data_IF_560007056016
#
_entry.id   IF_560007056016
#
_cell.length_a   1.000
_cell.length_b   1.000
_cell.length_c   1.000
_cell.angle_alpha   90.00
_cell.angle_beta   90.00
_cell.angle_gamma   90.00
#
_symmetry.space_group_name_H-M   'P 1'
#
loop_
_entity.id
_entity.type
_entity.pdbx_description
1 polymer ?
#
# COMPACT_ATOMS: atom_id res chain seq x y z
N UNK A 1 8.16 -26.16 -24.01
CA UNK A 1 7.55 -26.55 -25.21
C UNK A 1 8.34 -25.41 -26.41
N UNK A 2 8.83 -24.24 -26.15
CA UNK A 2 9.12 -23.55 -27.37
C UNK A 2 10.34 -23.50 -27.86
N UNK A 3 11.19 -25.10 -27.49
CA UNK A 3 12.50 -25.08 -28.14
C UNK A 3 12.10 -26.83 -28.65
N UNK A 4 10.79 -26.94 -28.54
CA UNK A 4 10.70 -28.81 -28.85
C UNK A 4 9.41 -28.86 -29.23
N UNK A 5 8.81 -27.48 -30.52
CA UNK A 5 7.13 -27.40 -31.05
C UNK A 5 7.15 -28.64 -31.84
N UNK A 6 7.73 -28.82 -32.46
CA UNK A 6 7.55 -29.97 -33.69
C UNK A 6 7.44 -31.66 -32.59
N UNK A 7 7.75 -31.75 -31.56
CA UNK A 7 7.42 -33.10 -30.44
C UNK A 7 6.17 -33.19 -30.33
N UNK A 8 6.02 -31.70 -29.81
CA UNK A 8 4.87 -31.49 -28.66
C UNK A 8 3.50 -31.46 -30.02
N UNK A 9 3.94 -31.36 -31.09
CA UNK A 9 3.11 -30.98 -32.43
C UNK A 9 2.75 -33.20 -32.57
N UNK A 10 3.18 -34.06 -32.43
CA UNK A 10 3.79 -34.42 -33.15
C UNK A 10 2.80 -35.63 -32.48
N UNK A 11 3.30 -35.57 -30.71
CA UNK A 11 2.43 -36.33 -29.63
C UNK A 11 0.77 -36.27 -29.36
N UNK A 12 0.59 -34.56 -29.80
CA UNK A 12 -0.59 -34.16 -30.06
C UNK A 12 -1.48 -34.87 -31.39
N UNK A 13 -0.56 -34.67 -32.13
CA UNK A 13 -1.10 -35.40 -33.42
C UNK A 13 -1.30 -37.17 -33.15
N UNK A 14 -0.34 -38.16 -32.44
CA UNK A 14 -0.40 -39.23 -32.28
C UNK A 14 -1.97 -39.86 -31.47
N UNK A 15 -2.27 -38.69 -30.47
CA UNK A 15 -3.51 -38.91 -29.72
C UNK A 15 -4.70 -39.03 -30.11
N UNK A 16 -5.47 -40.13 -29.76
CA UNK A 16 -6.69 -40.75 -30.01
C UNK A 16 -7.76 -39.51 -30.05
N UNK A 17 -7.89 -38.79 -28.78
CA UNK A 17 -8.66 -37.53 -28.23
C UNK A 17 -7.99 -36.77 -27.42
N UNK A 18 -8.99 -34.96 -26.99
CA UNK A 18 -8.00 -34.37 -26.58
C UNK A 18 -7.66 -34.90 -25.14
N UNK A 19 -8.44 -35.62 -24.12
CA UNK A 19 -8.01 -35.71 -23.38
C UNK A 19 -6.48 -36.56 -23.26
N UNK A 20 -6.37 -37.74 -24.21
CA UNK A 20 -5.15 -38.36 -24.15
C UNK A 20 -4.21 -37.50 -24.45
N UNK A 21 -4.10 -36.47 -25.56
CA UNK A 21 -3.07 -35.39 -25.77
C UNK A 21 -2.87 -34.51 -24.53
N UNK A 22 -3.69 -34.15 -23.60
CA UNK A 22 -3.20 -33.37 -22.26
C UNK A 22 -3.04 -34.43 -21.58
N UNK A 23 -3.04 -35.77 -21.35
CA UNK A 23 -2.36 -36.46 -20.26
C UNK A 23 -0.67 -36.93 -20.86
N UNK A 24 -0.60 -37.19 -22.14
CA UNK A 24 0.34 -36.68 -23.00
C UNK A 24 1.49 -36.13 -22.43
N UNK A 25 0.92 -35.00 -22.77
CA UNK A 25 1.98 -33.44 -22.58
C UNK A 25 2.39 -33.25 -20.88
N UNK A 26 1.26 -33.91 -20.25
CA UNK A 26 1.66 -34.03 -18.71
C UNK A 26 2.42 -35.16 -18.22
N UNK A 27 2.55 -36.22 -18.66
CA UNK A 27 3.50 -37.01 -18.61
C UNK A 27 4.38 -37.37 -19.50
N UNK A 28 4.71 -36.78 -20.75
CA UNK A 28 6.27 -36.50 -21.58
C UNK A 28 6.87 -34.83 -20.39
N UNK A 29 6.20 -33.94 -20.34
CA UNK A 29 6.56 -32.88 -20.05
C UNK A 29 6.58 -32.37 -18.81
N UNK A 30 5.96 -32.80 -17.74
CA UNK A 30 5.70 -32.71 -16.45
C UNK A 30 4.91 -31.91 -16.04
N UNK A 31 3.81 -31.38 -17.31
CA UNK A 31 3.17 -30.09 -17.00
C UNK A 31 1.68 -30.24 -16.00
N UNK A 32 1.37 -29.02 -15.52
CA UNK A 32 0.00 -29.16 -14.94
C UNK A 32 -1.04 -29.44 -15.76
N UNK A 33 -2.21 -29.44 -15.19
CA UNK A 33 -3.47 -29.89 -16.14
C UNK A 33 -4.21 -28.42 -16.53
N UNK A 34 -3.07 -27.01 -16.30
CA UNK A 34 -3.75 -26.12 -16.90
C UNK A 34 -2.65 -25.59 -17.88
N UNK A 35 -1.61 -25.44 -17.54
CA UNK A 35 -0.34 -26.05 -19.07
C UNK A 35 -0.77 -26.40 -19.85
N UNK A 36 -1.05 -27.80 -19.76
CA UNK A 36 -1.23 -28.59 -20.55
C UNK A 36 -2.87 -28.42 -21.62
N UNK A 37 -3.30 -27.48 -20.80
CA UNK A 37 -5.03 -27.15 -21.55
C UNK A 37 -4.64 -25.94 -22.44
N UNK A 38 -3.38 -24.89 -21.46
CA UNK A 38 -3.06 -23.75 -22.53
C UNK A 38 -2.53 -24.09 -23.61
N UNK A 39 -1.41 -24.87 -23.91
CA UNK A 39 -1.22 -25.81 -24.49
C UNK A 39 -1.81 -26.45 -25.91
N UNK A 40 -2.79 -26.64 -25.60
CA UNK A 40 -3.57 -27.54 -26.61
C UNK A 40 -4.58 -26.18 -27.03
N UNK A 41 -4.87 -25.15 -26.80
CA UNK A 41 -5.60 -24.06 -26.78
C UNK A 41 -4.08 -23.06 -27.56
N UNK A 42 -3.52 -23.16 -27.89
CA UNK A 42 -2.54 -22.05 -28.74
C UNK A 42 -2.89 -22.23 -29.79
N UNK A 43 -3.18 -21.32 -30.67
CA UNK A 43 -3.02 -21.33 -31.90
C UNK A 43 -1.18 -21.19 -32.49
N UNK A 44 -1.37 -21.82 -33.69
CA UNK A 44 -0.34 -21.74 -34.46
C UNK A 44 -0.05 -20.61 -34.82
N UNK A 45 -0.48 -19.39 -34.70
CA UNK A 45 0.12 -18.15 -34.91
C UNK A 45 0.82 -17.50 -33.64
N UNK A 46 0.53 -17.93 -32.58
CA UNK A 46 1.19 -18.05 -31.83
C UNK A 46 3.14 -18.44 -31.77
N UNK A 47 3.51 -19.28 -32.64
CA UNK A 47 4.79 -20.18 -33.30
C UNK A 47 5.56 -19.27 -33.84
N UNK A 48 5.03 -18.03 -34.43
CA UNK A 48 5.52 -16.50 -35.20
C UNK A 48 6.89 -16.35 -34.59
N UNK A 49 7.85 -16.16 -35.08
CA UNK A 49 8.99 -15.53 -34.34
C UNK A 49 8.71 -14.11 -33.39
N UNK A 50 8.02 -13.44 -33.56
CA UNK A 50 8.05 -12.18 -32.93
C UNK A 50 6.94 -12.48 -32.00
N UNK A 51 6.05 -13.40 -32.25
CA UNK A 51 5.48 -13.64 -31.07
C UNK A 51 6.06 -14.43 -29.71
N UNK A 52 6.80 -15.09 -30.39
CA UNK A 52 7.71 -15.93 -29.44
C UNK A 52 9.09 -15.10 -28.76
N UNK A 53 9.60 -14.47 -29.44
CA UNK A 53 10.22 -12.75 -28.83
C UNK A 53 9.48 -12.15 -27.80
N UNK A 54 8.11 -11.69 -27.83
CA UNK A 54 7.68 -10.85 -27.20
C UNK A 54 7.42 -11.80 -25.86
N UNK A 55 6.30 -13.38 -25.58
CA UNK A 55 7.04 -13.97 -24.96
C UNK A 55 8.03 -14.28 -24.28
N UNK A 56 9.03 -14.35 -24.79
CA UNK A 56 10.57 -14.41 -24.33
C UNK A 56 10.66 -13.59 -23.41
N UNK A 57 10.45 -11.69 -23.94
CA UNK A 57 10.60 -10.92 -23.61
C UNK A 57 9.93 -10.45 -22.08
N UNK A 58 9.08 -10.84 -22.02
CA UNK A 58 7.57 -10.71 -21.19
C UNK A 58 8.32 -11.89 -19.75
N UNK A 59 8.23 -12.79 -20.16
CA UNK A 59 8.99 -13.23 -19.14
C UNK A 59 10.62 -13.06 -19.06
N UNK A 60 11.34 -12.43 -19.14
CA UNK A 60 12.19 -12.33 -18.44
C UNK A 60 12.11 -10.99 -17.51
N UNK A 61 10.99 -9.63 -18.25
CA UNK A 61 10.39 -8.79 -17.51
C UNK A 61 9.56 -8.86 -15.91
N UNK A 62 8.80 -10.34 -15.80
CA UNK A 62 8.12 -10.91 -15.13
C UNK A 62 9.11 -11.36 -13.81
N UNK A 63 10.09 -12.02 -14.72
CA UNK A 63 11.27 -12.39 -13.73
C UNK A 63 12.13 -11.59 -12.81
N UNK A 64 12.04 -10.51 -13.45
CA UNK A 64 12.97 -9.18 -12.55
C UNK A 64 11.86 -8.81 -11.77
N UNK A 65 10.68 -8.04 -12.45
CA UNK A 65 9.79 -8.16 -11.49
C UNK A 65 9.54 -9.27 -10.04
N UNK A 66 9.44 -10.36 -10.10
CA UNK A 66 9.46 -11.07 -9.19
C UNK A 66 10.99 -11.31 -7.91
N UNK A 67 12.17 -10.81 -9.06
CA UNK A 67 13.61 -10.52 -8.12
C UNK A 67 13.17 -8.98 -7.45
N UNK A 68 12.33 -8.06 -7.70
CA UNK A 68 12.54 -7.29 -7.38
C UNK A 68 11.41 -6.91 -6.00
N UNK A 69 10.59 -7.65 -6.14
CA UNK A 69 9.47 -8.05 -5.12
C UNK A 69 10.48 -8.57 -4.00
N UNK A 70 10.56 -9.88 -4.22
CA UNK A 70 11.19 -10.55 -3.11
C UNK A 70 11.98 -10.18 -2.61
N UNK A 71 13.07 -9.13 -3.36
CA UNK A 71 14.34 -8.47 -2.57
C UNK A 71 13.64 -7.11 -1.77
N UNK A 72 12.37 -6.59 -1.60
CA UNK A 72 11.87 -5.74 -1.02
C UNK A 72 10.91 -6.67 0.33
N UNK A 73 10.69 -7.56 -0.02
CA UNK A 73 9.95 -8.40 0.83
C UNK A 73 10.98 -9.16 2.14
N UNK A 74 12.26 -9.54 1.78
CA UNK A 74 13.34 -10.23 2.33
C UNK A 74 13.79 -8.99 3.33
N UNK A 75 13.64 -7.55 2.74
CA UNK A 75 14.70 -6.52 3.57
C UNK A 75 13.82 -5.50 3.71
N UNK A 76 14.07 -5.31 5.73
CA UNK A 76 13.13 -4.82 6.46
C UNK A 76 13.65 -2.93 6.15
N UNK A 77 14.65 -2.99 5.64
CA UNK A 77 15.27 -1.49 5.23
C UNK A 77 15.01 -1.10 3.95
N UNK A 78 14.94 -1.84 2.98
CA UNK A 78 13.74 -1.51 1.64
C UNK A 78 12.17 -0.85 1.58
N UNK A 79 11.80 -2.27 2.72
CA UNK A 79 10.52 -1.77 2.99
C UNK A 79 10.14 -0.44 3.91
N UNK A 80 11.11 -0.02 4.80
CA UNK A 80 10.89 1.41 5.37
C UNK A 80 11.04 2.19 4.92
N UNK A 81 12.24 2.13 3.75
CA UNK A 81 12.69 3.55 2.66
C UNK A 81 11.61 2.97 1.79
N UNK A 82 10.89 2.46 0.94
CA UNK A 82 9.42 2.92 0.42
C UNK A 82 8.40 3.19 0.96
N UNK A 83 8.71 2.81 1.98
CA UNK A 83 7.55 3.61 2.90
C UNK A 83 7.54 4.94 3.40
N UNK A 84 8.73 5.44 3.59
CA UNK A 84 9.09 6.61 4.20
C UNK A 84 8.63 7.88 2.84
N UNK A 85 9.65 7.39 1.29
CA UNK A 85 8.91 8.16 0.29
C UNK A 85 7.68 8.07 0.36
N UNK A 86 6.64 6.81 0.03
CA UNK A 86 4.99 6.94 0.02
C UNK A 86 4.59 7.88 1.05
N UNK A 87 4.58 8.10 2.79
CA UNK A 87 4.20 8.82 3.25
C UNK A 87 4.55 10.49 3.48
N UNK A 88 6.06 10.38 2.52
CA UNK A 88 6.30 11.97 2.24
C UNK A 88 5.89 12.36 0.57
N UNK A 89 5.28 11.52 -0.27
CA UNK A 89 4.56 11.92 -1.31
C UNK A 89 3.27 12.30 -0.50
N UNK A 90 2.64 11.44 -0.02
CA UNK A 90 1.16 11.75 0.38
C UNK A 90 0.89 12.98 1.13
N UNK A 91 2.18 13.47 2.42
CA UNK A 91 2.46 14.33 3.13
C UNK A 91 2.56 15.80 1.97
N UNK A 92 3.29 15.72 1.07
CA UNK A 92 3.10 16.45 0.17
C UNK A 92 2.39 17.17 -0.80
N UNK A 93 1.41 15.59 -0.70
CA UNK A 93 0.17 15.86 -1.86
C UNK A 93 -0.87 16.62 -1.07
N UNK A 94 -0.91 15.98 0.08
CA UNK A 94 -2.18 16.81 1.16
C UNK A 94 -1.68 17.26 2.10
N UNK A 95 -0.53 17.95 2.13
CA UNK A 95 -0.61 19.01 4.06
C UNK A 95 -1.21 19.82 3.92
N UNK A 96 -1.42 20.54 5.15
CA UNK A 96 -1.89 21.63 5.38
C UNK A 96 -1.32 22.50 6.25
N UNK A 97 -2.08 23.95 6.80
CA UNK A 97 -1.21 24.50 7.57
C UNK A 97 -2.41 24.35 8.72
N UNK A 98 -1.32 24.12 10.16
CA UNK A 98 -2.08 24.08 10.91
C UNK A 98 -2.78 25.04 11.38
N UNK A 99 -4.50 25.02 11.52
CA UNK A 99 -5.37 26.29 12.13
C UNK A 99 -5.46 26.18 12.96
N UNK A 100 -4.85 25.52 14.12
CA UNK A 100 -4.69 25.85 15.48
C UNK A 100 -3.90 26.03 16.01
N UNK A 101 -3.52 27.15 16.52
CA UNK A 101 -2.65 27.73 17.53
C UNK A 101 -2.20 27.45 19.17
N UNK A 102 -1.18 27.13 19.67
CA UNK A 102 -0.90 27.20 20.92
C UNK A 102 -0.48 28.06 21.70
N UNK A 103 -1.90 28.93 22.35
CA UNK A 103 -1.71 29.64 23.36
C UNK A 103 -0.56 29.17 24.70
N UNK A 104 0.15 29.94 25.12
CA UNK A 104 0.83 29.21 26.19
C UNK A 104 0.69 30.44 27.36
N UNK A 105 0.45 31.59 27.16
CA UNK A 105 0.06 32.61 27.69
C UNK A 105 -1.34 32.78 28.72
N UNK A 106 -2.45 32.00 27.98
CA UNK A 106 -3.86 32.27 28.44
C UNK A 106 -3.47 31.75 29.84
N UNK A 107 -3.94 31.89 30.59
CA UNK A 107 -4.39 31.65 32.17
C UNK A 107 -5.70 30.59 31.69
N UNK A 108 -5.22 29.60 32.22
CA UNK A 108 -6.56 28.34 32.34
C UNK A 108 -6.49 28.34 33.36
N UNK A 109 -5.73 29.05 34.59
CA UNK A 109 -6.04 28.88 36.15
C UNK A 109 -7.10 29.84 36.72
N UNK A 110 -7.98 29.73 36.25
CA UNK A 110 -9.27 30.52 36.92
C UNK A 110 -9.33 30.27 38.14
N UNK A 111 -8.85 31.40 39.35
CA UNK A 111 -8.90 31.18 40.57
C UNK A 111 -10.16 31.47 41.14
N UNK A 112 -10.67 31.00 42.32
CA UNK A 112 -12.05 30.79 42.99
C UNK A 112 -12.45 32.53 42.99
N UNK A 113 -11.05 33.43 43.21
CA UNK A 113 -11.35 34.84 43.53
C UNK A 113 -11.96 35.59 42.58
N UNK A 114 -10.85 35.29 41.40
CA UNK A 114 -11.52 35.48 39.96
C UNK A 114 -13.03 35.51 39.38
N UNK A 115 -13.97 34.70 40.42
CA UNK A 115 -15.61 34.36 40.15
C UNK A 115 -15.98 35.59 40.86
N UNK A 116 -15.35 35.84 41.65
CA UNK A 116 -15.99 36.90 42.67
C UNK A 116 -16.47 38.51 42.16
N UNK A 117 -17.41 39.04 41.92
CA UNK A 117 -17.83 39.91 41.09
C UNK A 117 -17.52 41.15 41.53
N UNK A 118 -16.80 42.06 40.94
CA UNK A 118 -15.68 43.32 41.68
C UNK A 118 -16.89 44.52 42.21
N UNK A 119 -17.41 45.02 43.40
CA UNK A 119 -17.93 45.79 43.41
C UNK A 119 -17.07 47.07 44.41
N UNK A 120 -17.05 48.22 43.92
CA UNK A 120 -16.62 49.60 44.52
C UNK A 120 -17.69 49.84 45.72
N UNK A 121 -16.96 49.66 46.79
CA UNK A 121 -17.52 50.14 48.48
C UNK A 121 -17.17 50.64 48.67
N UNK A 122 -17.70 51.39 49.61
CA UNK A 122 -17.28 52.81 50.26
C UNK A 122 -16.74 52.25 51.68
N UNK A 123 -15.49 52.33 52.59
CA UNK A 123 -15.53 52.21 53.53
C UNK A 123 -15.94 52.97 54.92
N UNK A 124 -16.15 53.58 55.64
CA UNK A 124 -16.14 54.48 56.59
C UNK A 124 -15.94 54.03 57.99
N UNK A 125 -15.00 54.49 58.55
CA UNK A 125 -14.23 54.13 59.65
C UNK A 125 -14.59 55.75 60.62
N UNK A 126 -15.26 55.31 61.91
CA UNK A 126 -15.77 56.32 62.92
C UNK A 126 -14.47 56.17 63.81
N UNK A 127 -14.19 57.66 64.41
CA UNK A 127 -13.21 57.81 65.59
C UNK A 127 -13.44 57.05 66.94
N UNK A 128 -14.34 56.18 67.06
CA UNK A 128 -15.04 55.42 68.35
C UNK A 128 -14.45 54.15 67.27
N UNK A 129 -13.86 53.67 66.74
CA UNK A 129 -13.66 52.66 66.23
C UNK A 129 -14.34 52.00 64.95
N UNK A 130 -15.83 52.23 65.01
CA UNK A 130 -16.91 51.68 64.05
C UNK A 130 -16.33 51.49 62.60
N UNK A 131 -16.31 50.57 62.05
CA UNK A 131 -16.15 50.23 60.26
C UNK A 131 -17.42 49.67 60.05
N UNK A 132 -17.92 50.56 58.84
CA UNK A 132 -19.12 50.05 57.88
C UNK A 132 -18.62 50.26 56.63
N UNK A 133 -19.43 49.34 55.64
CA UNK A 133 -19.44 49.29 54.27
C UNK A 133 -20.69 49.50 53.56
N UNK A 134 -20.55 50.78 52.46
CA UNK A 134 -21.89 50.59 51.66
C UNK A 134 -21.37 50.83 50.19
N UNK A 135 -22.16 49.71 49.72
CA UNK A 135 -22.42 49.70 48.63
C UNK A 135 -23.11 50.56 47.80
#
# INVERSE_FOLDING_TARGET
ILKDIDTAIRLIKSSADIKEAQQNLMSQYRFDEIQSKAILEMSLQKLANQETQKLITEEANLTQEILECQSIIDSQTKKEKILEKELLEIKKKYQDERKTVLNFDASLDVKDEDLIEEKTIVVTITNEGYIKSVD
#
